data_IF_505703391682
#
_entry.id   IF_505703391682
#
_cell.length_a   1.000
_cell.length_b   1.000
_cell.length_c   1.000
_cell.angle_alpha   90.00
_cell.angle_beta   90.00
_cell.angle_gamma   90.00
#
_symmetry.space_group_name_H-M   'P 1'
#
loop_
_entity.id
_entity.type
_entity.pdbx_description
1 polymer ?
#
# COMPACT_ATOMS: atom_id res chain seq x y z
N UNK A 1 16.87 -13.75 0.49
CA UNK A 1 16.26 -13.40 -0.58
C UNK A 1 17.10 -11.94 -0.30
N UNK A 2 17.79 -11.55 -1.19
CA UNK A 2 18.73 -10.25 -0.71
C UNK A 2 17.40 -8.83 -0.81
N UNK A 3 17.59 -8.36 -0.01
CA UNK A 3 16.89 -6.69 0.08
C UNK A 3 16.59 -5.98 -1.16
N UNK A 4 15.85 -5.40 -1.93
CA UNK A 4 15.39 -5.04 -3.03
C UNK A 4 14.90 -3.46 -2.57
N UNK A 5 15.70 -2.25 -3.87
CA UNK A 5 15.72 -1.14 -3.63
C UNK A 5 13.99 -0.56 -3.56
N UNK A 6 13.26 -1.17 -4.69
CA UNK A 6 12.06 -1.04 -4.64
C UNK A 6 11.03 -1.91 -4.91
N UNK A 7 10.11 -2.07 -4.38
CA UNK A 7 8.79 -3.06 -4.72
C UNK A 7 8.27 -2.51 -5.10
N UNK A 8 7.09 -3.17 -6.05
CA UNK A 8 6.07 -2.92 -6.38
C UNK A 8 4.97 -4.10 -6.01
N UNK A 9 3.98 -4.02 -5.40
CA UNK A 9 2.63 -4.38 -4.58
C UNK A 9 1.33 -4.17 -5.85
N UNK A 10 1.06 -4.94 -6.51
CA UNK A 10 -0.47 -4.89 -6.71
C UNK A 10 -1.10 -6.19 -6.62
N UNK A 11 -1.76 -6.52 -5.83
CA UNK A 11 -2.64 -7.23 -5.36
C UNK A 11 -3.90 -7.13 -4.92
N UNK A 12 -4.26 -8.18 -5.74
CA UNK A 12 -6.02 -7.79 -5.92
C UNK A 12 -6.63 -8.61 -4.62
N UNK A 13 -6.34 -8.70 -3.52
CA UNK A 13 -7.11 -9.32 -2.48
C UNK A 13 -7.72 -8.79 -1.31
N UNK A 14 -7.58 -9.23 -0.15
CA UNK A 14 -8.11 -8.78 0.94
C UNK A 14 -7.17 -8.89 1.81
N UNK A 15 -6.87 -8.07 2.83
CA UNK A 15 -5.45 -7.46 3.72
C UNK A 15 -4.66 -6.94 3.09
N UNK A 16 -4.53 -5.84 1.86
CA UNK A 16 -3.66 -5.37 1.26
C UNK A 16 -2.67 -4.82 2.04
N UNK A 17 -2.75 -4.29 3.19
CA UNK A 17 -2.09 -3.36 4.02
C UNK A 17 -1.48 -4.34 4.38
N UNK A 18 -1.68 -5.40 5.05
CA UNK A 18 -1.31 -6.83 5.75
C UNK A 18 0.18 -7.25 4.75
N UNK A 19 -0.41 -7.57 3.49
CA UNK A 19 0.76 -7.85 2.21
C UNK A 19 2.22 -6.74 2.19
N UNK A 20 1.36 -5.49 2.63
CA UNK A 20 2.35 -4.44 2.32
C UNK A 20 3.46 -4.13 3.70
N UNK A 21 2.52 -4.95 4.48
CA UNK A 21 3.74 -4.89 5.97
C UNK A 21 4.59 -5.77 6.19
N UNK A 22 4.60 -7.23 5.32
CA UNK A 22 4.97 -8.83 5.19
C UNK A 22 5.76 -8.37 4.44
N UNK A 23 5.67 -7.63 3.12
CA UNK A 23 6.90 -7.28 1.98
C UNK A 23 7.84 -6.54 2.55
N UNK A 24 7.79 -5.64 3.70
CA UNK A 24 8.79 -4.85 4.16
C UNK A 24 9.89 -5.52 4.42
N UNK A 25 9.67 -6.80 5.05
CA UNK A 25 10.99 -7.88 5.23
C UNK A 25 11.69 -7.81 3.68
N UNK A 26 11.25 -7.84 2.57
CA UNK A 26 11.97 -7.83 1.49
C UNK A 26 12.53 -6.04 0.78
N UNK A 27 12.62 -5.40 1.72
CA UNK A 27 12.84 -3.84 1.56
C UNK A 27 14.02 -3.25 2.14
N UNK A 28 15.18 -2.64 1.54
CA UNK A 28 15.81 -2.02 2.31
C UNK A 28 15.61 -1.09 3.10
N UNK A 29 16.22 -0.61 4.15
CA UNK A 29 15.61 0.85 4.99
C UNK A 29 15.57 2.08 4.24
N UNK A 30 16.55 1.92 3.24
CA UNK A 30 15.93 3.49 2.64
C UNK A 30 14.73 3.34 1.21
N UNK A 31 14.82 1.84 0.59
CA UNK A 31 14.14 1.70 -0.13
C UNK A 31 12.66 2.16 -0.41
N UNK A 32 11.83 1.88 -1.46
CA UNK A 32 10.27 2.28 -2.10
C UNK A 32 9.28 1.13 -2.09
N UNK A 33 7.97 1.34 -1.65
CA UNK A 33 7.24 0.70 -1.69
C UNK A 33 6.18 1.38 -2.48
N UNK A 34 5.63 0.61 -3.81
CA UNK A 34 5.15 1.29 -4.90
C UNK A 34 3.86 0.09 -4.43
N UNK A 35 2.51 0.99 -4.11
CA UNK A 35 1.71 -0.18 -3.86
C UNK A 35 0.18 0.50 -4.83
N UNK A 36 -0.37 -0.12 -5.71
CA UNK A 36 -1.92 0.04 -6.03
C UNK A 36 -2.75 -0.44 -5.31
N UNK A 37 -3.76 -0.05 -4.26
CA UNK A 37 -4.73 -0.47 -3.35
C UNK A 37 -6.05 -0.56 -4.12
N UNK A 38 -6.55 -1.83 -4.56
CA UNK A 38 -7.88 -1.52 -4.72
C UNK A 38 -9.28 -1.83 -3.77
N UNK A 39 -9.80 -1.08 -3.67
CA UNK A 39 -10.76 -0.65 -2.31
C UNK A 39 -11.58 -1.87 -2.72
N UNK A 40 -12.20 -2.41 -4.06
CA UNK A 40 -13.31 -3.25 -4.11
C UNK A 40 -12.88 -4.45 -3.43
N UNK A 41 -11.75 -4.65 -3.68
CA UNK A 41 -11.02 -5.87 -3.13
C UNK A 41 -10.70 -5.98 -1.15
N UNK A 42 -11.21 -5.07 -0.67
CA UNK A 42 -10.82 -5.18 0.40
C UNK A 42 -12.52 -4.96 1.46
N UNK A 43 -13.37 -4.21 0.51
CA UNK A 43 -14.69 -4.48 1.21
C UNK A 43 -15.46 -3.54 -0.50
N UNK A 44 -16.19 -4.74 -0.75
CA UNK A 44 -17.15 -3.94 -2.10
C UNK A 44 -18.56 -3.03 -1.48
N UNK A 45 -18.40 -2.94 0.00
CA UNK A 45 -20.37 -2.12 0.03
C UNK A 45 -19.76 -1.05 0.89
N UNK A 46 -18.04 -0.72 1.36
CA UNK A 46 -17.56 0.62 1.74
C UNK A 46 -17.73 1.18 0.94
N UNK A 47 -17.38 2.83 1.47
CA UNK A 47 -16.89 3.75 0.94
C UNK A 47 -15.52 3.89 0.65
N UNK A 48 -15.29 3.57 -0.65
CA UNK A 48 -13.62 3.83 -1.30
C UNK A 48 -12.30 4.31 -0.11
N UNK A 49 -13.14 5.55 -0.10
CA UNK A 49 -12.36 6.20 0.81
C UNK A 49 -11.94 6.36 2.02
N UNK A 50 -12.90 5.46 2.63
CA UNK A 50 -12.83 4.70 4.29
C UNK A 50 -12.14 3.51 4.29
N UNK A 51 -12.40 2.69 3.01
CA UNK A 51 -11.15 1.53 2.63
C UNK A 51 -9.77 1.91 2.45
N UNK A 52 -9.31 3.30 1.99
CA UNK A 52 -8.52 3.69 1.60
C UNK A 52 -7.53 4.19 2.84
N UNK A 53 -7.98 5.03 3.94
CA UNK A 53 -8.05 5.37 5.13
C UNK A 53 -7.11 4.43 5.88
N UNK A 54 -8.34 3.21 6.18
CA UNK A 54 -7.73 2.02 6.73
C UNK A 54 -6.53 1.37 6.61
N UNK A 55 -6.60 1.23 5.37
CA UNK A 55 -5.30 0.18 4.23
C UNK A 55 -4.20 1.34 5.01
N UNK A 56 -4.22 2.45 4.51
CA UNK A 56 -2.82 3.60 4.85
C UNK A 56 -2.95 3.61 6.47
N UNK A 57 -3.77 3.79 7.08
CA UNK A 57 -3.49 3.30 8.84
C UNK A 57 -2.65 2.04 8.91
N UNK A 58 -2.94 1.24 8.23
CA UNK A 58 -2.41 0.21 8.35
C UNK A 58 -0.77 -0.26 8.22
N UNK A 59 -0.56 0.71 6.55
CA UNK A 59 0.83 0.88 6.23
C UNK A 59 1.77 1.64 7.22
N UNK A 60 0.85 2.39 7.54
CA UNK A 60 1.82 3.60 8.41
C UNK A 60 2.17 3.31 9.55
N UNK A 61 1.93 1.83 9.81
CA UNK A 61 2.30 1.34 11.53
C UNK A 61 3.75 0.73 11.18
N UNK A 62 4.20 0.43 9.91
CA UNK A 62 5.14 0.24 9.28
C UNK A 62 6.36 0.79 8.66
N UNK A 63 5.54 1.55 7.83
CA UNK A 63 5.80 2.39 6.76
C UNK A 63 5.65 4.30 6.80
N UNK A 64 6.63 4.87 6.21
CA UNK A 64 6.38 6.12 6.14
C UNK A 64 5.73 6.11 4.96
N UNK A 65 4.78 6.64 4.79
CA UNK A 65 3.55 7.29 3.00
C UNK A 65 4.68 8.68 2.98
N UNK A 66 4.80 8.66 2.03
CA UNK A 66 5.55 9.56 1.38
C UNK A 66 4.48 10.31 0.00
N UNK A 67 3.59 9.80 -0.14
CA UNK A 67 2.92 10.03 -1.20
C UNK A 67 1.44 9.43 -1.55
N UNK A 68 0.36 9.99 -1.66
CA UNK A 68 -0.94 9.04 -2.40
C UNK A 68 -1.60 9.33 -3.10
N UNK A 69 -1.93 8.80 -4.27
CA UNK A 69 -2.80 9.58 -5.36
C UNK A 69 -3.88 8.45 -5.64
N UNK A 70 -5.09 9.36 -6.05
CA UNK A 70 -5.77 8.29 -6.93
C UNK A 70 -5.80 8.19 -8.01
N UNK A 71 -6.02 7.22 -8.48
CA UNK A 71 -6.38 6.87 -9.78
C UNK A 71 -7.27 7.03 -10.41
N UNK A 72 -8.21 7.58 -10.76
CA UNK A 72 -9.27 7.86 -10.90
C UNK A 72 -9.38 9.21 -11.97
N UNK A 73 -9.34 8.70 -13.75
CA UNK A 73 -10.54 8.10 -13.91
C UNK A 73 -10.26 7.44 -13.82
N UNK A 74 -8.76 6.92 -14.60
CA UNK A 74 -8.62 5.68 -15.01
C UNK A 74 -8.34 4.36 -15.09
N UNK A 75 -8.71 4.43 -13.55
CA UNK A 75 -8.74 3.05 -12.58
C UNK A 75 -9.57 3.53 -11.30
N UNK A 76 -10.76 3.17 -11.33
CA UNK A 76 -11.65 3.85 -10.25
C UNK A 76 -11.86 2.64 -8.83
N UNK A 77 -11.88 3.48 -8.05
CA UNK A 77 -11.60 2.70 -6.62
C UNK A 77 -10.22 2.43 -6.52
N UNK A 78 -9.17 3.02 -6.84
CA UNK A 78 -7.41 2.40 -7.02
C UNK A 78 -7.03 3.85 -6.45
N UNK A 79 -6.00 3.25 -5.45
CA UNK A 79 -4.95 4.52 -4.60
C UNK A 79 -3.49 3.78 -5.07
N UNK A 80 -2.68 4.56 -5.54
CA UNK A 80 -1.62 4.82 -4.96
C UNK A 80 -1.14 5.04 -4.42
N UNK A 81 -0.32 4.20 -3.46
CA UNK A 81 1.00 4.68 -2.47
C UNK A 81 2.24 4.49 -2.74
N UNK A 82 3.36 5.48 -2.29
CA UNK A 82 4.55 5.84 -2.32
C UNK A 82 4.87 5.36 -1.21
N UNK A 83 5.60 4.63 -0.22
CA UNK A 83 5.46 4.96 1.09
C UNK A 83 7.66 3.87 1.20
N UNK A 84 8.07 4.33 2.30
CA UNK A 84 9.58 3.73 2.70
C UNK A 84 9.13 2.92 4.15
N UNK A 85 10.11 2.10 4.40
CA UNK A 85 9.93 1.58 6.07
C UNK A 85 10.53 2.30 6.93
N UNK A 86 9.46 2.32 7.91
CA UNK A 86 9.90 3.04 8.67
C UNK A 86 11.29 2.78 10.06
N UNK A 87 11.92 3.79 10.40
CA UNK A 87 13.14 3.44 11.04
C UNK A 87 12.83 3.59 12.54
N UNK A 88 13.07 2.32 13.35
CA UNK A 88 12.48 2.10 14.02
C UNK A 88 14.03 2.45 15.57
#
# INVERSE_FOLDING_TARGET
>A
VEPVDVLVQDVATRGQGRVATLNRQFLRPDGRLLAAIKARSEDVTADPDAVFADVRATIEAEYEVLETQRLDPYHEDHLGVVATPRDE
#
